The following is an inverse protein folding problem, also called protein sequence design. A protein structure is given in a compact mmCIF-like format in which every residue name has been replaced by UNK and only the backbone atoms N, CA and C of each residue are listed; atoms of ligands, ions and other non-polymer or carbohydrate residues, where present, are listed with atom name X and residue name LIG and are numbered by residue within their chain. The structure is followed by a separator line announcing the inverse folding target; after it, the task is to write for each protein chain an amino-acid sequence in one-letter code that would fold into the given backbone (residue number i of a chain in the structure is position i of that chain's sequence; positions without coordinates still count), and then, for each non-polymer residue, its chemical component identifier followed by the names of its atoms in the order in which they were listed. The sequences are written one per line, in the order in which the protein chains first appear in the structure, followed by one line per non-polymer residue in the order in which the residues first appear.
data_IF_516211968011
#
_entry.id   IF_516211968011
#
_cell.length_a   1.000
_cell.length_b   1.000
_cell.length_c   1.000
_cell.angle_alpha   90.00
_cell.angle_beta   90.00
_cell.angle_gamma   90.00
#
_symmetry.space_group_name_H-M   'P 1'
#
loop_
_entity.id
_entity.type
_entity.pdbx_description
1 polymer ?
#
# COMPACT_ATOMS: atom_id res chain seq x y z
N UNK A 1 -18.80 -23.49 4.55
CA UNK A 1 -19.55 -22.42 5.19
C UNK A 1 -18.87 -22.35 6.61
N UNK A 2 -17.80 -23.04 7.71
CA UNK A 2 -16.78 -22.96 8.54
C UNK A 2 -15.81 -21.47 8.42
N UNK A 3 -15.17 -21.71 7.02
CA UNK A 3 -13.89 -20.61 6.90
C UNK A 3 -14.61 -19.46 6.65
N UNK A 4 -15.80 -19.61 6.19
CA UNK A 4 -16.45 -18.11 5.64
C UNK A 4 -16.70 -17.74 6.80
N UNK A 5 -17.23 -18.17 7.68
CA UNK A 5 -18.20 -17.57 9.25
C UNK A 5 -17.16 -16.81 9.88
N UNK A 6 -15.72 -17.67 9.98
CA UNK A 6 -14.67 -17.53 10.21
C UNK A 6 -13.55 -16.02 9.94
N UNK A 7 -13.76 -16.12 8.52
CA UNK A 7 -13.77 -14.81 7.59
C UNK A 7 -14.26 -13.57 8.08
N UNK A 8 -15.41 -13.96 8.04
CA UNK A 8 -16.89 -12.90 7.89
C UNK A 8 -16.25 -12.53 9.65
N UNK A 9 -16.35 -13.28 10.89
CA UNK A 9 -15.63 -12.76 12.02
C UNK A 9 -14.90 -12.09 12.33
N UNK A 10 -13.30 -12.04 11.50
CA UNK A 10 -12.85 -11.08 11.47
C UNK A 10 -12.48 -9.96 10.86
N UNK A 11 -13.64 -10.15 9.43
CA UNK A 11 -13.33 -9.07 8.75
C UNK A 11 -14.07 -8.24 8.93
N UNK A 12 -15.37 -8.76 9.51
CA UNK A 12 -16.29 -7.22 10.02
C UNK A 12 -15.75 -6.48 11.21
N UNK A 13 -14.97 -6.99 12.61
CA UNK A 13 -15.15 -5.84 13.34
C UNK A 13 -13.76 -5.28 12.69
N UNK A 14 -12.60 -5.82 11.85
CA UNK A 14 -11.59 -4.74 10.98
C UNK A 14 -12.14 -3.49 10.35
N UNK A 15 -13.19 -4.04 10.07
CA UNK A 15 -14.12 -2.63 9.25
C UNK A 15 -15.15 -1.74 9.86
N UNK A 16 -15.31 -2.57 10.92
CA UNK A 16 -16.15 -1.36 11.98
C UNK A 16 -15.51 -0.85 12.75
N UNK A 17 -14.02 -1.46 13.42
CA UNK A 17 -12.24 -0.10 13.48
C UNK A 17 -12.46 0.75 12.71
N UNK A 18 -12.50 0.31 11.27
CA UNK A 18 -12.32 1.38 10.38
C UNK A 18 -12.94 2.62 10.12
N UNK A 19 -14.71 2.29 10.01
CA UNK A 19 -15.13 2.55 10.30
C UNK A 19 -15.42 3.83 11.87
N UNK A 20 -14.90 3.30 12.70
CA UNK A 20 -14.71 3.85 14.08
C UNK A 20 -13.51 4.88 13.93
N UNK A 21 -12.89 4.82 13.76
CA UNK A 21 -11.21 5.48 13.50
C UNK A 21 -11.30 6.65 12.47
N UNK A 22 -12.32 6.06 11.26
CA UNK A 22 -12.16 6.48 10.24
C UNK A 22 -13.01 8.24 10.40
N UNK A 23 -13.87 8.29 11.63
CA UNK A 23 -15.06 9.71 11.93
C UNK A 23 -14.23 11.02 11.96
N UNK A 24 -13.21 11.16 12.33
CA UNK A 24 -12.86 12.08 13.30
C UNK A 24 -11.70 12.18 11.83
N UNK A 25 -11.40 12.13 10.74
CA UNK A 25 -10.69 12.40 9.72
C UNK A 25 -10.64 13.49 9.02
N UNK A 26 -11.83 14.58 9.05
CA UNK A 26 -12.57 15.28 8.15
C UNK A 26 -12.09 16.99 8.99
N UNK A 27 -11.80 16.63 10.18
CA UNK A 27 -12.08 18.07 11.20
C UNK A 27 -10.71 19.22 11.35
N UNK A 28 -9.51 18.47 10.53
CA UNK A 28 -8.42 19.30 10.47
C UNK A 28 -7.60 19.58 9.13
N UNK A 29 -7.86 20.90 9.02
CA UNK A 29 -6.67 21.13 8.11
C UNK A 29 -6.80 22.90 8.27
N UNK A 30 -6.29 23.97 8.58
CA UNK A 30 -6.07 25.27 8.31
C UNK A 30 -4.86 25.44 6.43
N UNK A 31 -4.82 25.57 6.43
CA UNK A 31 -4.60 25.53 4.20
C UNK A 31 -2.92 25.80 4.11
N UNK A 32 -2.09 25.17 4.47
CA UNK A 32 -0.62 25.25 4.59
C UNK A 32 -0.49 24.61 3.13
N UNK A 33 -0.10 25.23 1.64
CA UNK A 33 0.05 24.55 0.28
C UNK A 33 0.96 23.68 0.26
N UNK A 34 2.29 23.38 1.32
CA UNK A 34 2.88 22.22 1.18
C UNK A 34 2.76 21.05 2.10
N UNK A 35 1.79 21.37 2.85
CA UNK A 35 0.47 20.24 3.54
C UNK A 35 -0.11 19.72 2.72
N UNK A 36 -0.71 20.36 2.16
CA UNK A 36 -1.96 19.57 1.51
C UNK A 36 -1.45 19.24 -0.07
N UNK A 37 -0.16 19.53 -0.80
CA UNK A 37 0.52 18.99 -1.85
C UNK A 37 0.58 17.73 -1.33
N UNK A 38 1.32 17.83 0.12
CA UNK A 38 1.69 16.14 0.64
C UNK A 38 0.72 15.37 0.57
N UNK A 39 -0.38 15.95 1.26
CA UNK A 39 -1.53 15.09 1.42
C UNK A 39 -2.08 14.69 0.04
N UNK A 40 -2.49 15.50 -1.11
CA UNK A 40 -2.49 15.12 -1.95
C UNK A 40 -2.04 14.19 -2.80
N UNK A 41 -0.52 14.27 -2.78
CA UNK A 41 0.17 12.97 -3.84
C UNK A 41 0.01 11.81 -2.83
N UNK A 42 -0.04 12.05 -1.54
CA UNK A 42 -0.74 10.53 -0.91
C UNK A 42 -1.79 9.86 -0.85
N UNK A 43 -3.11 11.08 -1.04
CA UNK A 43 -4.13 10.27 -1.74
C UNK A 43 -3.88 10.06 -3.10
N UNK A 44 -3.62 10.17 -4.17
CA UNK A 44 -3.37 9.89 -5.02
C UNK A 44 -2.72 8.68 -5.93
N UNK A 45 -1.77 8.71 -4.38
CA UNK A 45 -1.10 7.19 -5.09
C UNK A 45 -1.53 6.03 -4.10
N UNK A 46 -1.99 6.06 -3.26
CA UNK A 46 -3.14 5.57 -2.30
C UNK A 46 -4.62 5.09 -3.50
N UNK A 47 -4.94 5.89 -4.03
CA UNK A 47 -6.24 5.37 -4.82
C UNK A 47 -5.67 5.00 -6.15
N UNK A 48 -4.08 4.95 -6.95
CA UNK A 48 -3.39 4.57 -8.20
C UNK A 48 -3.22 2.63 -7.42
N UNK A 49 -2.71 2.80 -5.95
CA UNK A 49 -2.23 1.39 -5.55
C UNK A 49 -3.71 0.27 -5.22
N UNK A 50 -4.87 0.76 -4.76
CA UNK A 50 -5.70 0.19 -4.59
C UNK A 50 -6.26 -0.99 -5.52
N UNK A 51 -6.26 -0.60 -7.06
CA UNK A 51 -6.09 -1.94 -7.62
C UNK A 51 -5.42 -2.60 -7.95
N UNK A 52 -4.40 -2.20 -8.04
CA UNK A 52 -3.19 -3.57 -7.96
C UNK A 52 -3.26 -4.43 -6.67
N UNK A 53 -2.90 -3.58 -5.43
CA UNK A 53 -3.04 -4.42 -4.55
C UNK A 53 -4.50 -5.24 -4.33
N UNK A 54 -5.55 -4.88 -4.66
CA UNK A 54 -6.59 -5.92 -4.41
C UNK A 54 -6.15 -7.10 -5.48
N UNK A 55 -5.71 -6.77 -6.83
CA UNK A 55 -5.14 -7.97 -7.99
C UNK A 55 -4.48 -8.95 -7.42
N UNK A 56 -3.24 -8.29 -6.26
CA UNK A 56 -2.32 -9.15 -5.64
C UNK A 56 -3.33 -10.17 -4.56
N UNK A 57 -4.08 -9.39 -3.91
CA UNK A 57 -4.91 -10.54 -2.89
C UNK A 57 -5.57 -11.71 -3.76
N UNK A 58 -6.16 -11.41 -5.11
CA UNK A 58 -6.92 -12.54 -5.77
C UNK A 58 -5.69 -13.38 -6.10
N UNK A 59 -4.66 -13.05 -7.03
CA UNK A 59 -3.67 -13.59 -7.39
C UNK A 59 -2.61 -14.31 -6.22
N UNK A 60 -2.73 -14.07 -5.29
CA UNK A 60 -2.31 -15.02 -4.06
C UNK A 60 -2.92 -16.16 -3.73
N UNK A 61 -4.37 -15.67 -3.76
CA UNK A 61 -5.46 -17.15 -2.88
C UNK A 61 -5.91 -17.69 -3.99
N UNK A 62 -5.83 -17.45 -5.35
CA UNK A 62 -5.96 -18.44 -6.51
C UNK A 62 -5.07 -19.01 -7.41
N UNK A 63 -5.17 -19.76 -8.05
CA UNK A 63 -3.98 -20.25 -8.96
C UNK A 63 -3.59 -19.06 -9.98
N UNK A 64 -2.26 -18.68 -9.48
CA UNK A 64 -1.70 -17.06 -10.68
C UNK A 64 -0.58 -16.87 -9.60
N UNK A 65 0.28 -17.52 -9.05
CA UNK A 65 1.47 -17.34 -8.62
C UNK A 65 2.89 -16.69 -9.54
N UNK A 66 2.66 -16.28 -10.81
CA UNK A 66 3.67 -15.88 -11.69
C UNK A 66 2.71 -14.22 -11.59
N UNK A 67 1.42 -14.19 -11.70
CA UNK A 67 0.81 -13.03 -11.94
C UNK A 67 0.78 -12.48 -10.75
N UNK A 68 1.04 -12.75 -9.36
CA UNK A 68 1.17 -12.37 -8.05
C UNK A 68 2.52 -12.20 -8.07
N UNK A 69 3.53 -12.85 -8.54
CA UNK A 69 5.13 -12.40 -8.33
C UNK A 69 4.95 -10.64 -9.13
N UNK A 70 4.73 -11.25 -10.53
CA UNK A 70 5.03 -9.78 -11.32
C UNK A 70 4.08 -8.60 -10.89
N UNK A 71 2.61 -8.35 -10.17
CA UNK A 71 2.14 -7.73 -9.57
C UNK A 71 3.00 -6.82 -8.63
N UNK A 72 3.04 -7.77 -7.67
CA UNK A 72 4.70 -7.63 -6.42
C UNK A 72 5.48 -6.95 -6.91
N UNK A 73 6.31 -7.01 -8.12
CA UNK A 73 7.64 -6.28 -8.70
C UNK A 73 6.55 -4.80 -9.41
N UNK A 74 5.73 -5.04 -9.64
CA UNK A 74 4.83 -3.60 -10.15
C UNK A 74 4.52 -2.19 -8.64
N UNK A 75 4.73 -3.14 -7.78
CA UNK A 75 3.54 -2.26 -6.89
C UNK A 75 5.33 -1.85 -5.92
N UNK A 76 6.47 -2.07 -6.11
CA UNK A 76 7.36 -2.10 -5.19
C UNK A 76 7.32 -0.67 -5.33
N UNK A 77 7.96 0.07 -6.67
CA UNK A 77 8.46 1.41 -6.95
C UNK A 77 6.97 2.57 -6.02
N UNK A 78 5.68 1.92 -6.53
CA UNK A 78 4.54 2.74 -6.20
C UNK A 78 4.51 2.97 -4.14
N UNK A 79 4.49 1.92 -4.00
CA UNK A 79 4.19 1.21 -2.67
C UNK A 79 5.61 2.03 -1.93
N UNK A 80 6.64 2.17 -1.99
CA UNK A 80 7.49 3.14 -1.75
C UNK A 80 7.51 4.81 -1.67
N UNK A 81 6.85 4.93 -3.14
CA UNK A 81 6.19 6.23 -3.36
C UNK A 81 5.72 6.86 -2.29
N UNK A 82 4.11 6.11 -2.12
CA UNK A 82 3.37 6.52 -1.14
C UNK A 82 3.98 6.08 0.28
N UNK A 83 4.84 5.17 0.58
CA UNK A 83 6.04 5.16 1.88
C UNK A 83 6.58 6.21 2.40
N UNK A 84 7.01 6.67 1.31
CA UNK A 84 8.23 8.00 1.17
C UNK A 84 7.36 9.31 1.79
N UNK A 85 6.16 9.55 0.94
CA UNK A 85 5.46 10.77 1.08
C UNK A 85 4.59 10.69 2.54
N UNK A 86 4.43 9.58 3.61
CA UNK A 86 3.65 9.30 4.40
C UNK A 86 4.67 9.86 5.23
N UNK A 87 6.33 9.05 5.36
CA UNK A 87 7.49 9.00 6.41
C UNK A 87 7.88 10.77 5.73
N UNK A 88 7.79 11.43 5.19
CA UNK A 88 7.87 12.72 4.84
C UNK A 88 7.58 13.45 5.75
N UNK A 89 6.05 13.30 5.44
CA UNK A 89 5.14 13.90 6.59
C UNK A 89 5.45 13.88 8.37
N UNK A 90 5.49 12.25 8.73
CA UNK A 90 5.84 11.90 9.61
C UNK A 90 6.87 12.61 10.44
N UNK A 91 8.71 12.32 9.76
CA UNK A 91 9.39 12.76 10.07
C UNK A 91 9.50 14.79 10.31
N UNK A 92 8.92 15.11 9.50
CA UNK A 92 8.21 16.85 9.55
C UNK A 92 7.38 17.14 10.50
N UNK A 93 6.66 16.34 11.01
CA UNK A 93 5.73 16.51 12.05
C UNK A 93 7.13 16.46 13.21
N UNK A 94 7.44 14.92 13.18
CA UNK A 94 8.21 14.84 14.85
C UNK A 94 9.45 16.32 15.24
N UNK A 95 10.29 16.24 13.31
CA UNK A 95 11.14 17.07 13.91
C UNK A 95 10.83 18.39 14.09
N UNK A 96 9.51 18.92 14.45
CA UNK A 96 9.15 20.22 15.23
C UNK A 96 8.71 21.48 13.65
N UNK A 97 8.24 20.92 12.45
CA UNK A 97 8.11 21.80 11.44
C UNK A 97 6.58 22.73 11.43
N UNK A 98 6.35 23.84 11.60
CA UNK A 98 5.41 24.83 12.10
C UNK A 98 4.07 24.07 11.51
N UNK A 99 4.23 24.20 9.85
CA UNK A 99 3.18 24.35 9.05
C UNK A 99 2.24 22.58 9.28
N UNK A 100 3.67 21.53 9.53
CA UNK A 100 2.93 19.90 9.79
C UNK A 100 2.44 19.77 10.91
N UNK A 101 3.29 20.75 12.03
CA UNK A 101 2.42 20.48 13.07
C UNK A 101 1.13 21.45 13.74
N UNK A 102 0.97 22.13 12.70
CA UNK A 102 -0.32 22.86 12.47
C UNK A 102 -1.12 22.41 12.06
N UNK A 103 -1.13 21.32 10.77
CA UNK A 103 -1.83 20.53 10.00
C UNK A 103 -2.48 19.33 11.54
N UNK A 104 -2.10 19.40 12.27
CA UNK A 104 -2.54 18.26 13.64
C UNK A 104 -1.87 17.15 13.39
N UNK A 105 -1.66 16.18 14.69
CA UNK A 105 -1.46 14.72 14.84
C UNK A 105 -1.97 14.04 13.78
N UNK A 106 -1.38 13.00 13.48
CA UNK A 106 -2.32 12.27 12.94
C UNK A 106 -2.88 11.11 14.00
N UNK A 107 -4.21 10.82 13.66
CA UNK A 107 -5.01 10.27 14.83
C UNK A 107 -4.79 8.98 15.36
N UNK A 108 -4.59 8.75 16.81
CA UNK A 108 -3.71 8.18 17.42
C UNK A 108 -3.93 6.32 16.99
N UNK A 109 -5.50 6.18 16.94
CA UNK A 109 -5.40 4.54 15.90
C UNK A 109 -4.97 4.27 14.72
N UNK A 110 -5.04 5.34 14.54
CA UNK A 110 -4.27 4.67 12.68
C UNK A 110 -2.55 5.21 12.85
N UNK A 111 -2.39 6.12 13.47
CA UNK A 111 -1.21 6.09 13.82
C UNK A 111 -0.65 4.47 14.05
N UNK A 112 -1.07 3.95 15.10
CA UNK A 112 -0.86 3.18 15.67
C UNK A 112 -0.98 2.07 14.81
N UNK A 113 -1.90 1.22 14.07
CA UNK A 113 -2.25 0.90 12.86
C UNK A 113 -0.99 1.28 11.54
N UNK A 114 -0.64 2.40 11.42
CA UNK A 114 0.24 2.48 10.54
C UNK A 114 1.81 1.99 10.53
N UNK A 115 1.67 1.84 12.01
CA UNK A 115 3.25 0.65 12.00
C UNK A 115 3.38 -0.07 11.73
N UNK A 116 2.37 -1.23 12.41
CA UNK A 116 2.41 -2.58 11.62
C UNK A 116 2.07 -2.65 9.84
N UNK A 117 1.38 -1.74 10.12
CA UNK A 117 0.84 -2.31 8.47
C UNK A 117 2.16 -1.67 7.78
N UNK A 118 2.82 -0.42 7.99
CA UNK A 118 4.19 -0.75 7.22
C UNK A 118 5.03 -1.40 7.44
N UNK A 119 5.32 -2.50 8.38
CA UNK A 119 6.41 -3.52 8.85
C UNK A 119 5.77 -4.54 8.18
N UNK A 120 4.30 -4.72 8.18
CA UNK A 120 3.80 -5.89 7.30
C UNK A 120 4.03 -5.78 5.76
N UNK A 121 4.13 -4.11 5.48
CA UNK A 121 4.00 -4.48 3.39
C UNK A 121 5.83 -4.44 3.63
N UNK A 122 6.61 -4.42 4.28
CA UNK A 122 7.65 -4.54 3.99
C UNK A 122 8.33 -5.87 4.01
N UNK A 123 7.48 -6.79 5.20
CA UNK A 123 7.60 -8.20 4.90
C UNK A 123 7.21 -8.90 3.90
N UNK A 124 6.03 -8.67 3.02
CA UNK A 124 5.62 -8.69 2.56
C UNK A 124 6.13 -9.04 1.13
N UNK A 125 6.80 -7.71 0.62
CA UNK A 125 7.69 -7.57 -0.45
C UNK A 125 9.48 -8.04 -0.47
N UNK A 126 9.85 -7.63 0.96
CA UNK A 126 10.64 -8.75 1.10
C UNK A 126 10.68 -10.27 1.03
N UNK A 127 9.84 -10.97 1.94
CA UNK A 127 9.40 -12.28 1.89
C UNK A 127 9.31 -13.01 0.53
N UNK A 128 8.25 -12.00 -0.57
CA UNK A 128 8.07 -12.13 -2.04
C UNK A 128 9.45 -12.09 -2.64
N UNK A 129 9.79 -11.05 -2.75
CA UNK A 129 11.33 -11.29 -3.51
C UNK A 129 12.18 -11.97 -3.10
N UNK A 130 12.14 -12.67 -1.49
CA UNK A 130 13.58 -13.58 -1.51
C UNK A 130 12.99 -15.28 -2.04
N UNK A 131 11.54 -15.43 -2.12
CA UNK A 131 10.77 -16.56 -2.40
C UNK A 131 10.92 -16.58 -4.34
N UNK A 132 10.95 -15.36 -5.09
CA UNK A 132 11.28 -15.47 -6.11
C UNK A 132 12.82 -15.50 -6.64
N UNK A 133 13.68 -15.26 -6.25
CA UNK A 133 14.82 -15.35 -6.87
C UNK A 133 15.32 -16.60 -6.04
N UNK A 134 15.11 -16.75 -4.42
CA UNK A 134 15.97 -17.87 -4.72
C UNK A 134 15.19 -19.67 -4.23
N UNK A 135 13.53 -19.24 -4.36
CA UNK A 135 12.52 -20.64 -4.17
C UNK A 135 12.56 -20.63 -2.78
N UNK A 136 13.02 -22.17 -2.67
CA UNK A 136 13.08 -22.87 -1.15
C UNK A 136 14.83 -22.59 -0.73
N UNK A 137 15.83 -22.59 -1.42
CA UNK A 137 16.75 -22.57 -1.00
C UNK A 137 17.35 -22.01 0.43
N UNK A 138 16.65 -21.06 1.22
CA UNK A 138 16.98 -20.65 2.30
C UNK A 138 15.67 -21.12 3.20
N UNK A 139 14.79 -22.18 2.72
CA UNK A 139 14.07 -22.95 3.43
C UNK A 139 12.35 -22.33 3.11
N UNK A 140 11.39 -23.69 3.91
CA UNK A 140 9.89 -22.99 3.54
C UNK A 140 9.62 -22.32 4.56
N UNK A 141 10.03 -22.17 5.39
CA UNK A 141 9.68 -20.94 6.36
C UNK A 141 9.14 -19.81 5.80
N UNK A 142 10.18 -19.05 4.58
CA UNK A 142 9.55 -18.27 4.34
C UNK A 142 8.42 -17.61 3.78
N UNK A 143 7.94 -18.96 3.31
CA UNK A 143 6.25 -18.81 2.95
C UNK A 143 5.39 -18.78 3.78
N UNK A 144 5.54 -19.98 4.70
CA UNK A 144 5.05 -19.86 6.05
C UNK A 144 4.74 -17.68 6.64
N UNK A 145 6.24 -17.41 6.34
CA UNK A 145 6.47 -15.62 6.77
C UNK A 145 5.66 -15.21 5.96
N UNK A 146 5.47 -15.53 4.57
CA UNK A 146 4.36 -14.74 3.92
C UNK A 146 3.39 -14.78 4.20
N UNK A 147 2.98 -16.03 4.35
CA UNK A 147 1.36 -15.94 4.71
C UNK A 147 0.99 -15.43 5.65
N UNK A 148 2.05 -15.49 6.70
CA UNK A 148 1.45 -15.09 8.03
C UNK A 148 1.31 -13.93 8.31
N UNK A 149 2.69 -13.01 7.30
CA UNK A 149 2.74 -11.74 7.19
C UNK A 149 1.47 -11.43 6.42
N UNK A 150 1.15 -11.80 5.25
CA UNK A 150 -0.29 -11.34 4.34
C UNK A 150 -1.35 -11.08 5.47
N UNK A 151 -1.81 -12.39 6.67
CA UNK A 151 -2.97 -12.35 7.02
C UNK A 151 -3.08 -11.06 7.53
N UNK A 152 -1.87 -11.06 8.96
CA UNK A 152 -1.89 -9.47 9.37
C UNK A 152 -2.13 -8.20 8.74
N UNK A 153 -1.04 -8.32 7.60
CA UNK A 153 -1.49 -7.50 6.69
C UNK A 153 -2.13 -6.86 6.01
N UNK A 154 -3.48 -7.88 5.59
CA UNK A 154 -4.54 -8.02 5.36
C UNK A 154 -5.80 -7.16 5.81
N UNK A 155 -5.67 -8.00 7.67
CA UNK A 155 -6.02 -7.04 8.34
C UNK A 155 -5.85 -5.64 9.04
N UNK A 156 -4.91 -5.64 8.65
CA UNK A 156 -4.54 -3.66 9.12
C UNK A 156 -4.67 -3.26 8.29
N UNK A 157 -4.77 -3.47 6.99
CA UNK A 157 -4.86 -2.95 5.84
C UNK A 157 -6.47 -2.92 5.32
N UNK A 158 -7.50 -3.64 5.86
CA UNK A 158 -8.68 -3.53 5.95
C UNK A 158 -9.27 -2.14 6.57
N UNK A 159 -8.77 -2.32 7.98
CA UNK A 159 -8.78 -1.30 8.56
C UNK A 159 -8.56 0.05 8.26
N UNK A 160 -7.43 0.10 7.65
CA UNK A 160 -6.77 1.76 7.24
C UNK A 160 -7.47 1.75 5.66
N UNK A 161 -7.94 0.96 5.12
CA UNK A 161 -8.76 1.14 3.91
C UNK A 161 -10.00 2.10 4.17
N UNK A 162 -10.85 1.24 5.04
CA UNK A 162 -12.14 1.41 5.38
C UNK A 162 -12.12 2.85 5.74
N UNK A 163 -11.12 3.17 6.79
CA UNK A 163 -10.99 4.74 7.98
C UNK A 163 -10.50 5.35 6.44
N UNK A 164 -9.93 5.30 5.34
CA UNK A 164 -9.71 6.26 4.34
C UNK A 164 -10.37 6.27 2.91
N UNK A 165 -11.71 5.48 3.66
CA UNK A 165 -12.66 5.43 2.34
C UNK A 165 -13.23 6.73 1.43
N UNK A 166 -13.21 7.50 2.25
CA UNK A 166 -13.95 8.89 1.76
C UNK A 166 -12.62 10.15 1.71
N UNK A 167 -11.56 10.03 2.64
CA UNK A 167 -10.78 11.02 2.48
C UNK A 167 -9.64 11.17 1.25
N UNK A 168 -9.55 9.46 1.14
CA UNK A 168 -8.53 9.33 -0.08
C UNK A 168 -8.72 9.48 -1.58
N UNK A 169 -10.26 9.03 -1.76
CA UNK A 169 -10.47 9.62 -2.97
C UNK A 169 -10.76 11.66 -3.30
N UNK A 170 -11.35 12.17 -1.72
CA UNK A 170 -11.52 13.34 -1.90
C UNK A 170 -9.79 14.18 -1.57
N UNK A 171 -9.14 13.37 -1.82
CA UNK A 171 -7.75 14.18 -1.96
C UNK A 171 -7.10 13.87 -3.46
N UNK A 172 -7.39 12.83 -3.83
CA UNK A 172 -7.02 12.70 -5.34
C UNK A 172 -7.96 13.55 -6.21
N UNK A 173 -9.70 13.78 -6.38
CA UNK A 173 -10.42 14.66 -6.66
C UNK A 173 -9.93 16.11 -6.40
N UNK A 174 -9.27 16.72 -5.55
CA UNK A 174 -9.22 17.97 -5.22
C UNK A 174 -7.75 18.09 -5.74
N UNK A 175 -6.99 17.05 -5.84
CA UNK A 175 -5.58 17.27 -7.39
C UNK A 175 -5.73 17.41 -8.65
N UNK A 176 -6.76 16.78 -8.65
CA UNK A 176 -8.02 16.58 -9.96
C UNK A 176 -7.86 18.05 -10.68
N UNK A 177 -9.16 18.59 -9.67
CA UNK A 177 -10.15 19.68 -10.09
C UNK A 177 -9.62 20.75 -9.35
N UNK A 178 -9.36 21.00 -8.40
CA UNK A 178 -8.50 22.60 -7.39
C UNK A 178 -7.12 22.59 -7.94
N UNK A 179 -6.81 24.06 -8.55
CA UNK A 179 -5.41 24.82 -8.99
C UNK A 179 -4.62 24.54 -7.64
N UNK A 180 -3.55 23.81 -7.14
CA UNK A 180 -2.85 23.78 -6.38
C UNK A 180 -1.30 23.63 -6.98
N UNK A 181 -0.44 24.73 -7.23
CA UNK A 181 0.85 24.39 -7.35
C UNK A 181 1.72 22.77 -7.76
N UNK A 182 2.48 22.99 -8.64
CA UNK A 182 2.67 21.29 -8.44
C UNK A 182 1.72 20.49 -8.59
N UNK A 183 0.86 19.99 -9.28
CA UNK A 183 -0.19 18.99 -9.70
C UNK A 183 0.87 18.24 -10.71
N UNK A 184 1.40 18.81 -11.55
CA UNK A 184 2.30 18.09 -12.57
C UNK A 184 3.11 17.28 -11.91
N UNK A 185 4.31 17.71 -11.38
CA UNK A 185 5.55 17.00 -10.37
C UNK A 185 4.68 15.49 -9.69
N UNK A 186 3.35 16.17 -8.82
CA UNK A 186 2.83 15.16 -8.36
C UNK A 186 2.30 14.03 -8.93
N UNK A 187 1.76 13.89 -10.21
CA UNK A 187 1.35 13.00 -11.70
C UNK A 187 2.54 12.59 -11.85
N UNK A 188 3.26 13.43 -12.72
CA UNK A 188 4.81 12.79 -12.79
C UNK A 188 5.39 11.69 -11.79
N UNK A 189 5.07 12.12 -10.48
CA UNK A 189 6.09 10.81 -9.71
C UNK A 189 4.90 9.73 -9.28
N UNK A 190 4.06 9.67 -9.24
CA UNK A 190 3.13 8.35 -9.40
C UNK A 190 3.02 7.76 -10.68
N UNK A 191 3.36 8.23 -11.83
CA UNK A 191 3.07 7.79 -13.18
C UNK A 191 4.25 7.40 -13.51
N UNK A 192 5.34 7.84 -12.71
CA UNK A 192 7.27 7.62 -12.89
C UNK A 192 7.63 6.79 -12.04
N UNK A 193 6.65 6.17 -11.04
CA UNK A 193 6.69 4.77 -10.12
C UNK A 193 5.96 4.05 -10.69
N UNK A 194 4.81 3.77 -11.38
CA UNK A 194 4.83 2.99 -12.22
C UNK A 194 5.17 2.64 -13.13
N UNK A 195 5.89 3.52 -13.77
CA UNK A 195 6.76 3.31 -15.24
C UNK A 195 8.08 2.48 -14.44
N UNK A 196 8.92 2.56 -13.60
CA UNK A 196 9.94 1.67 -13.46
C UNK A 196 9.35 0.97 -12.38
N UNK A 197 8.12 0.32 -11.53
CA UNK A 197 7.69 -0.86 -11.81
C UNK A 197 7.61 -1.74 -12.94
N UNK A 198 7.22 -0.98 -14.13
CA UNK A 198 6.71 -2.01 -15.09
C UNK A 198 8.36 -2.16 -15.43
N UNK A 199 9.33 -1.84 -15.22
CA UNK A 199 10.31 -1.64 -16.04
C UNK A 199 11.12 -2.71 -15.16
N UNK A 200 10.99 -3.02 -13.44
CA UNK A 200 11.41 -4.02 -12.48
C UNK A 200 10.74 -4.92 -12.72
N UNK A 201 9.08 -4.92 -13.43
CA UNK A 201 9.00 -6.04 -13.93
C UNK A 201 9.75 -7.15 -15.48
N UNK A 202 9.54 -6.19 -16.15
CA UNK A 202 10.54 -6.56 -17.09
C UNK A 202 11.78 -7.30 -17.04
N UNK A 203 12.69 -6.58 -16.14
CA UNK A 203 14.11 -6.78 -15.81
C UNK A 203 13.94 -8.11 -14.78
N UNK A 204 12.63 -8.73 -14.28
CA UNK A 204 12.61 -9.60 -13.58
C UNK A 204 12.27 -11.31 -14.29
N UNK A 205 11.91 -10.98 -15.32
CA UNK A 205 11.15 -11.97 -16.64
C UNK A 205 12.75 -12.81 -16.50
N UNK A 206 13.54 -12.51 -17.07
CA UNK A 206 14.96 -13.63 -17.41
C UNK A 206 15.00 -14.66 -15.69
N UNK A 207 14.60 -14.04 -15.11
CA UNK A 207 15.09 -15.07 -13.08
C UNK A 207 14.93 -16.09 -13.27
N UNK A 208 15.06 -17.22 -13.38
CA UNK A 208 14.25 -18.34 -13.46
C UNK A 208 13.33 -18.41 -12.12
N UNK A 209 12.53 -18.69 -12.09
CA UNK A 209 11.51 -18.64 -11.20
C UNK A 209 10.86 -19.92 -10.72
N UNK A 210 10.24 -20.19 -9.45
CA UNK A 210 9.81 -21.71 -9.19
C UNK A 210 8.47 -21.33 -9.72
N UNK A 211 7.94 -19.96 -9.86
CA UNK A 211 6.55 -19.96 -10.84
C UNK A 211 6.63 -19.75 -12.37
N UNK A 212 6.18 -20.69 -12.50
CA UNK A 212 6.74 -20.87 -14.56
C UNK A 212 5.66 -20.08 -15.40
N UNK A 213 5.39 -19.21 -16.06
CA UNK A 213 4.91 -19.31 -17.46
C UNK A 213 4.58 -20.77 -18.22
N UNK A 214 3.40 -21.00 -18.25
CA UNK A 214 3.79 -22.39 -19.26
C UNK A 214 4.30 -22.06 -20.22
N UNK A 215 5.83 -22.83 -20.76
CA UNK A 215 6.53 -22.45 -22.21
C UNK A 215 5.76 -23.64 -22.80
N UNK A 216 4.07 -22.87 -24.27
CA UNK A 216 4.30 -23.98 -24.45
C UNK A 216 4.98 -24.91 -25.06
N UNK A 217 5.05 -25.89 -24.75
CA UNK A 217 6.25 -26.92 -25.51
C UNK A 217 5.39 -27.46 -26.77
N UNK A 218 5.80 -26.76 -27.48
CA UNK A 218 5.93 -27.51 -29.37
C UNK A 218 6.04 -28.77 -29.02
#
# INVERSE_FOLDING_TARGET
MKLLIVALLVIVPAALVGVWAGRDLGEGSRHDPGVESNARLTGYAAMVLLIPLAAEVFTGVRPGLLAHALIGFLLVPPVLLKLGSVGYRFVRYYTGDPRYRGAGPPEIVLRLIGIPLVLFTVALFGTGIELWLFGFRFGEQWLTWHKAAFVLWFLTMTVHVVAYWRRAPELAIADARARLGGALARRSLVIASLLVGAALVVAMLPFASPFTLSSGAS
#
